data_IF_954551335542
#
_entry.id   IF_954551335542
#
_cell.length_a   1.000
_cell.length_b   1.000
_cell.length_c   1.000
_cell.angle_alpha   90.00
_cell.angle_beta   90.00
_cell.angle_gamma   90.00
#
_symmetry.space_group_name_H-M   'P 1'
#
loop_
_entity.id
_entity.type
_entity.pdbx_description
1 polymer ?
#
# COMPACT_ATOMS: atom_id res chain seq x y z
N UNK A 1 2.09 19.68 -14.65
CA UNK A 1 3.73 19.28 -14.35
C UNK A 1 3.76 17.42 -14.60
N UNK A 2 3.15 16.98 -13.17
CA UNK A 2 3.44 15.24 -13.73
C UNK A 2 3.38 15.43 -15.04
N UNK A 3 2.64 15.36 -16.44
CA UNK A 3 2.72 14.07 -17.25
C UNK A 3 3.84 14.20 -17.69
N UNK A 4 5.04 14.93 -17.41
CA UNK A 4 6.26 14.91 -18.73
C UNK A 4 7.33 14.17 -18.02
N UNK A 5 7.32 13.51 -16.20
CA UNK A 5 8.01 13.17 -15.64
C UNK A 5 7.84 11.51 -16.36
N UNK A 6 9.04 11.36 -16.24
CA UNK A 6 9.01 9.86 -16.90
C UNK A 6 8.24 8.46 -15.63
N UNK A 7 7.80 7.86 -16.33
CA UNK A 7 6.24 6.73 -15.81
C UNK A 7 6.92 6.11 -14.71
N UNK A 8 8.14 5.35 -14.36
CA UNK A 8 9.01 4.86 -13.92
C UNK A 8 8.66 6.31 -12.34
N UNK A 9 9.20 7.11 -12.44
CA UNK A 9 9.24 8.66 -11.41
C UNK A 9 7.71 8.89 -10.92
N UNK A 10 7.04 8.69 -12.07
CA UNK A 10 5.45 8.77 -11.65
C UNK A 10 4.93 7.90 -10.19
N UNK A 11 5.32 6.40 -10.61
CA UNK A 11 4.99 5.23 -10.17
C UNK A 11 5.69 5.13 -8.61
N UNK A 12 7.32 5.48 -8.66
CA UNK A 12 7.63 5.62 -7.59
C UNK A 12 7.39 6.79 -6.62
N UNK A 13 7.22 7.97 -6.98
CA UNK A 13 6.81 9.05 -6.30
C UNK A 13 5.05 8.23 -5.59
N UNK A 14 4.29 7.77 -6.14
CA UNK A 14 2.90 7.82 -5.99
C UNK A 14 3.12 6.34 -4.82
N UNK A 15 3.67 5.12 -5.12
CA UNK A 15 4.00 4.49 -3.94
C UNK A 15 5.19 4.88 -3.15
N UNK A 16 5.99 5.29 -3.17
CA UNK A 16 6.80 5.58 -1.96
C UNK A 16 5.81 7.31 -0.76
N UNK A 17 5.02 7.97 -1.65
CA UNK A 17 4.22 8.45 -0.23
C UNK A 17 3.52 7.75 0.07
N UNK A 18 2.43 6.53 -0.47
CA UNK A 18 1.77 5.47 0.57
C UNK A 18 2.94 4.65 1.29
N UNK A 19 3.90 3.94 1.18
CA UNK A 19 4.69 3.97 2.27
C UNK A 19 5.22 4.57 3.18
N UNK A 20 5.48 5.77 2.92
CA UNK A 20 5.97 7.26 3.88
C UNK A 20 4.85 7.45 4.96
N UNK A 21 3.67 7.07 4.42
CA UNK A 21 2.36 7.37 4.84
C UNK A 21 2.13 6.38 6.07
N UNK A 22 2.42 5.41 5.37
CA UNK A 22 2.43 3.94 6.16
C UNK A 22 3.17 3.12 6.99
N UNK A 23 4.54 4.53 7.00
CA UNK A 23 5.65 4.16 7.90
C UNK A 23 5.11 5.36 8.93
N UNK A 24 4.94 6.47 8.57
CA UNK A 24 4.55 7.38 9.61
C UNK A 24 3.25 7.09 10.72
N UNK A 25 2.64 6.33 10.37
CA UNK A 25 1.30 5.58 11.08
C UNK A 25 1.49 4.60 12.04
N UNK A 26 2.53 3.76 11.24
CA UNK A 26 2.68 2.90 11.71
C UNK A 26 3.70 2.65 13.20
N UNK A 27 5.30 3.96 12.75
CA UNK A 27 5.65 4.14 13.63
C UNK A 27 5.04 5.10 15.33
N UNK A 28 3.92 5.99 14.18
CA UNK A 28 2.91 7.05 15.79
C UNK A 28 2.55 5.62 16.36
N UNK A 29 1.73 4.44 15.76
CA UNK A 29 1.02 3.55 16.76
C UNK A 29 1.57 2.96 17.68
N UNK A 30 2.85 2.01 17.20
CA UNK A 30 3.74 2.10 17.90
C UNK A 30 4.41 2.78 18.85
N UNK A 31 4.56 3.84 19.02
CA UNK A 31 5.25 4.75 20.01
C UNK A 31 3.86 4.89 21.09
N UNK A 32 2.04 4.98 20.34
CA UNK A 32 1.18 5.11 21.40
C UNK A 32 1.09 3.83 22.08
N UNK A 33 1.56 2.75 21.30
CA UNK A 33 1.42 1.35 22.13
C UNK A 33 2.17 1.30 23.49
N UNK A 34 2.93 1.96 23.25
CA UNK A 34 4.81 2.06 24.34
C UNK A 34 4.29 3.20 25.34
N UNK A 35 3.49 4.07 25.01
CA UNK A 35 3.45 4.90 25.94
C UNK A 35 2.06 4.28 26.61
N UNK A 36 1.25 3.97 26.15
CA UNK A 36 -0.08 3.43 26.97
C UNK A 36 0.20 1.92 27.77
N UNK A 37 1.00 1.33 27.29
CA UNK A 37 1.88 0.30 28.46
C UNK A 37 2.76 0.49 29.24
N UNK A 38 3.37 1.46 29.08
CA UNK A 38 4.02 2.74 30.47
C UNK A 38 3.38 3.05 31.05
N UNK A 39 2.41 3.61 31.11
CA UNK A 39 1.24 4.80 31.77
C UNK A 39 0.17 3.44 32.61
N UNK A 40 0.32 1.94 31.71
CA UNK A 40 -0.82 1.01 32.56
C UNK A 40 0.23 0.43 33.39
N UNK A 41 1.58 0.41 33.00
CA UNK A 41 2.23 -0.43 33.87
C UNK A 41 2.47 -0.03 35.59
N UNK A 42 2.96 1.45 35.13
CA UNK A 42 2.68 2.72 36.61
C UNK A 42 1.46 2.56 37.63
N UNK A 43 0.27 2.20 36.77
CA UNK A 43 -0.83 2.30 37.40
C UNK A 43 -0.79 0.88 38.33
N UNK A 44 -0.83 -0.25 37.66
CA UNK A 44 -0.95 -1.52 38.09
C UNK A 44 0.58 -1.60 39.02
N UNK A 45 1.06 -1.52 38.67
CA UNK A 45 2.84 -1.99 39.43
C UNK A 45 3.33 -0.90 40.71
N UNK A 46 2.61 0.13 40.16
CA UNK A 46 2.54 1.48 41.42
C UNK A 46 1.82 1.96 42.31
N UNK A 47 0.50 2.48 41.60
CA UNK A 47 0.08 3.10 42.61
C UNK A 47 -1.12 2.15 43.19
N UNK A 48 -1.77 0.88 42.41
CA UNK A 48 -2.73 -0.30 42.51
C UNK A 48 -2.18 -0.99 43.59
N UNK A 49 -0.45 -1.65 43.16
CA UNK A 49 0.15 -2.04 44.47
C UNK A 49 0.08 -1.70 45.54
N UNK A 50 0.37 -0.21 45.90
CA UNK A 50 0.54 0.83 46.64
C UNK A 50 -0.93 0.93 47.54
N UNK A 51 -1.95 1.01 46.88
CA UNK A 51 -3.20 0.81 47.68
C UNK A 51 -3.22 -0.65 48.11
N UNK A 52 -3.29 -1.76 47.45
CA UNK A 52 -3.25 -2.92 48.03
C UNK A 52 -2.67 -2.92 49.27
N UNK A 53 -1.10 -2.45 49.41
CA UNK A 53 0.16 -2.41 50.24
C UNK A 53 -1.03 -2.01 51.65
N UNK A 54 -1.72 -0.25 51.30
CA UNK A 54 -2.19 0.15 52.48
C UNK A 54 -3.42 -0.47 53.13
N UNK A 55 -3.85 -1.42 52.46
CA UNK A 55 -4.86 -2.20 52.68
C UNK A 55 -4.74 -3.28 53.56
N UNK A 56 -3.89 -3.65 53.05
CA UNK A 56 -2.80 -4.69 54.51
C UNK A 56 -2.72 -4.13 55.71
N UNK A 57 -1.90 -3.33 55.04
CA UNK A 57 -1.43 -2.70 56.84
C UNK A 57 -3.11 -2.49 57.82
N UNK A 58 -4.08 -1.76 57.19
CA UNK A 58 -5.24 -1.86 57.40
C UNK A 58 -6.11 -3.03 57.94
N UNK A 59 -5.66 -3.76 57.22
CA UNK A 59 -6.49 -5.28 57.75
C UNK A 59 -5.33 -5.69 59.63
N UNK A 60 -3.95 -5.82 59.17
CA UNK A 60 -3.26 -6.41 59.71
C UNK A 60 -3.51 -5.91 61.13
N UNK A 61 -3.38 -4.27 61.18
CA UNK A 61 -3.89 -3.40 62.05
C UNK A 61 -5.14 -3.72 63.01
N UNK A 62 -6.45 -3.77 62.19
CA UNK A 62 -7.56 -4.77 62.44
C UNK A 62 -7.52 -5.95 63.30
N UNK A 63 -6.35 -6.94 62.85
CA UNK A 63 -6.34 -8.69 63.96
C UNK A 63 -5.35 -7.88 64.72
N UNK A 64 -4.34 -6.98 65.13
CA UNK A 64 -3.70 -6.63 66.27
C UNK A 64 -4.65 -6.09 66.86
N UNK A 65 -5.40 -4.98 66.86
CA UNK A 65 -6.67 -4.51 67.56
C UNK A 65 -8.06 -5.15 68.03
N UNK A 66 -8.30 -6.86 67.53
CA UNK A 66 -8.81 -7.65 67.87
C UNK A 66 -8.26 -8.74 68.61
N UNK A 67 -6.52 -9.07 68.59
CA UNK A 67 -6.27 -10.18 69.22
C UNK A 67 -5.83 -8.92 70.75
N UNK A 68 -5.24 -7.67 70.82
CA UNK A 68 -5.29 -6.90 72.02
C UNK A 68 -6.39 -7.30 73.23
N UNK A 69 -7.75 -6.99 72.15
CA UNK A 69 -8.99 -7.23 73.36
C UNK A 69 -9.02 -8.24 73.75
N UNK A 70 -9.02 -9.60 72.69
CA UNK A 70 -9.15 -11.26 73.09
C UNK A 70 -7.99 -11.19 74.16
N UNK A 71 -7.17 -10.56 74.79
CA UNK A 71 -6.07 -11.04 75.86
C UNK A 71 -7.10 -10.53 76.80
N UNK A 72 -8.01 -9.69 77.18
CA UNK A 72 -8.37 -9.09 78.63
C UNK A 72 -10.23 -10.08 78.66
N UNK A 73 -10.33 -10.40 77.52
CA UNK A 73 -11.75 -11.62 77.47
C UNK A 73 -11.89 -12.82 78.22
N UNK A 74 -10.38 -13.17 77.44
CA UNK A 74 -9.81 -14.70 77.72
C UNK A 74 -8.40 -14.52 78.61
N UNK A 75 -8.19 -14.89 79.85
CA UNK A 75 -6.95 -14.58 80.48
C UNK A 75 -5.91 -15.87 80.68
N UNK A 76 -6.83 -17.22 79.99
CA UNK A 76 -5.98 -18.54 79.29
C UNK A 76 -4.43 -17.88 79.16
N UNK A 77 -3.39 -18.57 79.64
CA UNK A 77 -1.81 -18.59 79.32
C UNK A 77 -2.20 -18.83 77.70
N UNK A 78 -2.58 -20.31 77.01
CA UNK A 78 -2.71 -20.60 75.51
C UNK A 78 -3.30 -19.55 74.82
N UNK A 79 -4.31 -19.00 75.09
CA UNK A 79 -5.22 -17.79 74.10
C UNK A 79 -4.55 -16.58 74.43
N UNK A 80 -3.60 -16.01 75.50
CA UNK A 80 -2.77 -15.01 75.04
C UNK A 80 -1.51 -15.42 74.79
N UNK A 81 -1.01 -16.35 74.39
CA UNK A 81 0.23 -16.78 73.49
C UNK A 81 -0.04 -16.91 72.30
N UNK A 82 -1.34 -17.34 72.03
CA UNK A 82 -1.92 -17.74 70.45
C UNK A 82 -2.36 -16.10 69.89
N UNK A 83 -2.33 -14.46 70.80
CA UNK A 83 -3.35 -13.27 70.07
C UNK A 83 -1.91 -12.86 70.06
N UNK A 84 -0.91 -13.52 71.20
CA UNK A 84 0.87 -12.77 71.37
C UNK A 84 1.37 -13.00 69.35
N UNK A 85 1.40 -14.17 68.97
CA UNK A 85 1.90 -14.63 67.72
C UNK A 85 1.42 -14.03 67.11
N UNK A 86 -0.32 -13.95 67.01
CA UNK A 86 -0.93 -12.99 65.94
C UNK A 86 -0.43 -11.91 65.55
N UNK A 87 -0.23 -10.98 67.25
CA UNK A 87 -0.12 -9.54 67.09
C UNK A 87 1.67 -9.30 65.96
N UNK A 88 2.85 -10.45 66.71
CA UNK A 88 3.66 -10.51 66.08
C UNK A 88 3.90 -10.33 64.62
N UNK A 89 3.17 -11.79 63.89
CA UNK A 89 2.88 -11.77 62.90
C UNK A 89 2.58 -10.28 62.02
N UNK A 90 1.10 -10.31 62.40
CA UNK A 90 0.89 -8.86 61.48
C UNK A 90 1.87 -7.55 61.67
N UNK A 91 2.40 -7.18 62.87
CA UNK A 91 3.77 -6.42 63.69
C UNK A 91 4.57 -6.54 62.03
N UNK A 92 5.05 -7.85 61.79
CA UNK A 92 6.36 -8.44 60.83
C UNK A 92 5.56 -7.94 59.67
N UNK A 93 4.83 -8.38 59.47
CA UNK A 93 3.89 -8.12 57.54
C UNK A 93 3.70 -6.57 57.82
N UNK A 94 3.42 -5.65 58.45
CA UNK A 94 3.50 -4.44 58.44
C UNK A 94 4.97 -3.74 58.23
N UNK A 95 5.67 -3.90 58.87
CA UNK A 95 6.85 -3.62 58.82
C UNK A 95 7.54 -4.26 57.60
N UNK A 96 7.61 -5.43 56.66
CA UNK A 96 7.84 -6.00 55.46
C UNK A 96 7.30 -5.05 54.42
N UNK A 97 6.13 -4.24 54.28
CA UNK A 97 4.93 -3.44 53.75
C UNK A 97 5.83 -2.33 53.70
N UNK A 98 5.62 -1.68 54.84
CA UNK A 98 6.36 -0.60 54.62
C UNK A 98 8.06 -0.20 54.41
N UNK A 99 8.90 -1.47 54.99
CA UNK A 99 10.28 -1.42 53.86
C UNK A 99 10.03 -1.53 52.74
N UNK A 100 9.14 -1.83 51.88
CA UNK A 100 8.92 -1.87 50.77
C UNK A 100 8.62 -0.37 50.03
N UNK A 101 7.72 -0.30 50.56
CA UNK A 101 7.18 1.87 50.62
C UNK A 101 7.87 2.43 50.74
N UNK A 102 9.19 2.83 51.70
CA UNK A 102 10.64 3.59 51.77
C UNK A 102 10.87 3.32 51.01
N UNK A 103 11.58 2.09 50.02
CA UNK A 103 12.20 2.00 48.97
C UNK A 103 12.12 2.61 47.66
N UNK A 104 10.68 2.01 47.40
CA UNK A 104 10.20 2.57 46.25
C UNK A 104 9.25 3.95 46.36
N UNK A 105 8.99 4.89 47.22
CA UNK A 105 8.45 5.92 46.86
C UNK A 105 9.73 7.05 47.57
N UNK A 106 9.73 8.23 46.58
CA UNK A 106 10.55 9.06 46.19
C UNK A 106 10.44 10.40 47.59
N UNK A 107 11.83 10.21 48.17
CA UNK A 107 11.61 10.97 49.92
C UNK A 107 11.20 12.60 49.93
N UNK A 108 10.07 12.91 50.35
CA UNK A 108 9.81 14.71 50.08
C UNK A 108 8.77 14.40 49.13
N UNK A 109 8.38 13.84 48.29
CA UNK A 109 7.04 13.51 47.57
C UNK A 109 6.00 13.66 48.18
N UNK A 110 4.54 14.06 47.88
CA UNK A 110 3.27 14.01 48.54
C UNK A 110 2.99 12.78 49.42
N UNK A 111 3.28 11.47 48.58
CA UNK A 111 3.47 10.26 49.00
C UNK A 111 4.64 9.76 49.61
N UNK A 112 5.93 10.62 50.34
CA UNK A 112 6.48 10.32 51.02
C UNK A 112 6.10 11.05 52.09
N UNK A 113 5.77 12.27 51.87
CA UNK A 113 5.05 12.43 53.34
C UNK A 113 4.02 12.09 53.86
N UNK A 114 3.37 11.65 53.30
CA UNK A 114 1.97 10.82 53.98
C UNK A 114 2.62 9.38 54.27
N UNK A 115 4.12 9.02 53.57
CA UNK A 115 3.72 7.82 54.16
C UNK A 115 5.47 7.65 55.31
N UNK A 116 5.51 8.75 55.45
CA UNK A 116 6.04 9.64 56.81
C UNK A 116 5.59 9.20 58.03
N UNK A 117 4.28 10.39 57.63
CA UNK A 117 3.41 10.33 58.59
C UNK A 117 3.18 8.80 58.70
N UNK A 118 2.55 8.05 58.11
CA UNK A 118 2.13 6.55 58.40
C UNK A 118 2.99 5.96 59.29
N UNK A 119 4.55 6.04 59.24
CA UNK A 119 5.95 5.76 60.00
C UNK A 119 6.00 6.37 60.91
N UNK A 120 5.74 7.35 61.33
CA UNK A 120 5.90 8.15 62.97
C UNK A 120 4.57 7.71 63.71
N UNK A 121 3.59 7.59 62.81
CA UNK A 121 2.13 7.09 64.08
C UNK A 121 2.37 5.45 64.23
N UNK A 122 2.90 5.11 63.48
CA UNK A 122 3.08 3.06 63.83
C UNK A 122 3.72 3.17 64.99
N UNK A 123 5.06 4.01 64.75
CA UNK A 123 5.83 4.23 66.18
C UNK A 123 5.33 4.63 67.42
N UNK A 124 4.14 4.96 67.41
CA UNK A 124 3.52 5.69 68.42
C UNK A 124 2.59 4.64 69.07
N UNK A 125 1.70 4.07 67.84
CA UNK A 125 0.77 3.04 68.29
C UNK A 125 1.58 1.53 69.02
N UNK A 126 3.26 1.13 68.21
CA UNK A 126 3.66 0.21 68.26
C UNK A 126 4.19 0.38 70.21
N UNK A 127 4.57 1.45 70.52
CA UNK A 127 5.00 1.49 71.96
C UNK A 127 3.66 1.56 72.56
N UNK A 128 3.01 2.63 72.30
CA UNK A 128 1.34 1.92 73.29
C UNK A 128 0.72 0.49 73.40
N UNK A 129 1.04 -0.18 72.37
CA UNK A 129 0.62 -2.00 72.76
C UNK A 129 1.65 -2.28 73.23
N UNK A 130 2.75 -1.76 73.52
CA UNK A 130 3.91 -2.79 74.09
C UNK A 130 3.72 -2.29 75.27
N UNK A 131 3.64 -1.11 75.84
CA UNK A 131 3.70 -0.53 77.60
C UNK A 131 1.76 -1.59 77.87
N UNK A 132 0.80 -1.93 76.94
CA UNK A 132 -0.50 -2.20 77.16
C UNK A 132 -0.02 -3.65 77.69
N UNK A 133 1.04 -4.42 76.71
CA UNK A 133 1.42 -5.82 76.93
C UNK A 133 2.31 -6.11 78.33
N UNK A 134 2.90 -5.02 78.32
CA UNK A 134 3.74 -4.92 79.89
C UNK A 134 2.63 -5.04 81.42
N UNK A 135 1.72 -4.44 80.82
CA UNK A 135 0.73 -4.20 81.93
C UNK A 135 -0.27 -5.93 81.69
N UNK A 136 -0.38 -6.54 81.26
CA UNK A 136 -0.94 -7.57 81.35
C UNK A 136 0.13 -8.31 81.64
N UNK A 137 1.33 -8.52 81.33
CA UNK A 137 2.54 -9.18 81.69
C UNK A 137 2.76 -9.39 83.33
N UNK A 138 2.35 -8.03 83.89
CA UNK A 138 2.31 -7.79 85.56
C UNK A 138 1.22 -7.45 86.41
N UNK A 139 0.08 -8.67 85.43
CA UNK A 139 -1.02 -8.98 86.00
C UNK A 139 -2.27 -7.58 86.58
N UNK A 140 -2.01 -6.55 86.09
CA UNK A 140 -2.20 -4.83 85.90
C UNK A 140 -3.86 -4.79 84.89
N UNK A 141 -4.26 -5.57 84.94
CA UNK A 141 -5.51 -5.54 84.27
C UNK A 141 -6.77 -4.62 84.13
N UNK A 142 -6.79 -4.04 84.96
CA UNK A 142 -7.96 -2.59 84.93
C UNK A 142 -6.89 -1.69 84.16
N UNK A 143 -5.81 -1.18 84.75
CA UNK A 143 -5.05 -0.49 84.13
C UNK A 143 -4.30 -1.40 82.48
N UNK A 144 -3.92 -2.30 82.30
CA UNK A 144 -4.28 -2.38 80.88
C UNK A 144 -5.38 -2.44 79.80
N UNK A 145 -7.11 -2.42 80.74
CA UNK A 145 -7.97 -2.23 80.05
C UNK A 145 -8.31 -0.51 80.29
N UNK A 146 -7.86 0.74 80.92
CA UNK A 146 -7.98 1.53 80.92
C UNK A 146 -7.63 2.10 79.48
N UNK A 147 -5.65 1.78 79.34
CA UNK A 147 -4.96 2.05 78.95
C UNK A 147 -5.40 1.33 76.74
N UNK A 148 -6.12 0.23 77.06
CA UNK A 148 -6.69 0.14 75.49
C UNK A 148 -7.58 1.07 75.33
N UNK A 149 -8.43 1.11 76.29
CA UNK A 149 -9.68 2.18 75.99
C UNK A 149 -9.46 3.47 75.53
N UNK A 150 -7.92 4.16 76.31
CA UNK A 150 -7.50 5.40 76.19
C UNK A 150 -6.80 5.25 74.87
N UNK A 151 -5.38 5.34 75.23
CA UNK A 151 -4.19 5.74 74.43
C UNK A 151 -4.06 4.85 73.14
N UNK A 152 -4.32 3.38 73.17
CA UNK A 152 -3.87 2.31 71.96
C UNK A 152 -5.14 2.49 71.04
N UNK A 153 -6.27 3.02 71.58
CA UNK A 153 -7.66 3.41 70.65
C UNK A 153 -7.67 4.48 69.96
N UNK A 154 -6.63 5.54 70.56
CA UNK A 154 -6.45 7.06 70.14
C UNK A 154 -5.22 6.80 69.26
N UNK A 155 -4.06 6.31 69.18
CA UNK A 155 -2.71 5.90 68.66
C UNK A 155 -3.32 5.10 67.05
N UNK A 156 -4.32 4.10 67.81
CA UNK A 156 -4.98 3.01 66.40
C UNK A 156 -5.79 3.91 65.48
N UNK A 157 -6.60 5.02 65.82
CA UNK A 157 -7.18 5.38 65.20
C UNK A 157 -6.17 6.65 64.32
N UNK A 158 -5.58 7.50 64.95
CA UNK A 158 -4.87 8.49 64.82
C UNK A 158 -3.72 7.91 63.16
N UNK A 159 -3.28 6.48 64.15
CA UNK A 159 -2.94 5.59 62.39
C UNK A 159 -3.34 5.21 61.05
N UNK A 160 -4.54 4.28 61.69
CA UNK A 160 -5.57 4.30 60.65
C UNK A 160 -6.04 5.52 59.52
N UNK A 161 -6.11 7.09 60.30
CA UNK A 161 -6.49 7.45 59.39
C UNK A 161 -5.56 8.39 58.41
N UNK A 162 -4.02 8.12 59.49
CA UNK A 162 -3.02 8.57 58.24
C UNK A 162 -2.98 7.27 57.07
N UNK A 163 -3.27 6.02 57.38
CA UNK A 163 -2.77 5.25 56.55
C UNK A 163 -4.20 4.92 54.88
N UNK A 164 -5.60 5.42 55.60
CA UNK A 164 -6.79 6.10 55.17
C UNK A 164 -6.51 7.55 53.75
N UNK A 165 -5.74 8.64 54.59
CA UNK A 165 -4.89 9.41 53.85
C UNK A 165 -4.36 9.14 52.65
N UNK A 166 -3.27 8.09 52.63
CA UNK A 166 -2.30 7.82 52.03
C UNK A 166 -2.79 6.78 50.67
N UNK A 167 -3.91 6.17 51.18
CA UNK A 167 -4.99 5.07 49.80
C UNK A 167 -5.56 6.44 49.24
N UNK A 168 -6.34 7.35 49.99
CA UNK A 168 -7.24 8.48 48.80
C UNK A 168 -6.14 8.89 48.12
N UNK A 169 -4.85 9.44 48.77
CA UNK A 169 -3.86 10.23 47.46
C UNK A 169 -3.63 9.32 46.55
N UNK A 170 -3.44 7.59 46.51
CA UNK A 170 -2.69 7.00 46.09
C UNK A 170 -4.35 6.35 44.90
N UNK A 171 -5.37 6.18 45.28
CA UNK A 171 -6.39 5.72 44.76
C UNK A 171 -6.95 7.32 43.43
N UNK A 172 -6.74 8.61 44.01
CA UNK A 172 -6.67 9.74 43.28
C UNK A 172 -6.07 9.64 42.19
N UNK A 173 -4.62 9.62 42.45
CA UNK A 173 -3.38 9.46 41.27
C UNK A 173 -3.63 8.36 40.41
N UNK A 174 -3.74 7.08 40.81
CA UNK A 174 -4.31 5.87 39.80
C UNK A 174 -5.84 6.54 38.89
N UNK A 175 -6.41 7.47 39.58
CA UNK A 175 -7.99 7.51 38.50
C UNK A 175 -7.50 8.56 37.80
N UNK A 176 -6.18 9.35 37.83
CA UNK A 176 -5.79 10.80 37.24
C UNK A 176 -5.22 10.30 36.10
N UNK A 177 -4.33 9.23 36.17
CA UNK A 177 -3.67 8.62 35.03
C UNK A 177 -4.56 7.62 34.66
N UNK A 178 -5.50 6.85 34.97
CA UNK A 178 -6.63 6.55 34.57
C UNK A 178 -7.02 7.21 33.36
N UNK A 179 -8.01 8.39 33.90
CA UNK A 179 -8.01 9.50 32.87
C UNK A 179 -7.29 9.88 31.65
N UNK A 180 -6.13 10.25 31.78
CA UNK A 180 -4.87 10.73 31.31
C UNK A 180 -4.51 9.47 30.11
N UNK A 181 -4.35 8.65 30.54
CA UNK A 181 -4.17 7.17 29.59
C UNK A 181 -5.49 7.30 28.18
N UNK A 182 -7.13 7.31 28.85
CA UNK A 182 -7.77 7.32 28.25
C UNK A 182 -8.31 8.50 27.22
N UNK A 183 -7.68 9.58 27.68
CA UNK A 183 -7.78 10.78 26.62
C UNK A 183 -6.57 10.80 25.70
N UNK A 184 -5.26 10.14 26.65
CA UNK A 184 -4.52 9.94 25.38
C UNK A 184 -4.83 8.88 24.38
N UNK A 185 -5.11 7.42 24.76
CA UNK A 185 -5.75 6.85 23.54
C UNK A 185 -7.03 7.65 22.67
N UNK A 186 -7.41 8.01 23.00
CA UNK A 186 -8.90 8.65 22.45
C UNK A 186 -7.93 9.90 21.17
N UNK A 187 -7.17 10.64 21.91
CA UNK A 187 -6.59 11.49 21.11
C UNK A 187 -5.54 10.76 19.54
N UNK A 188 -5.05 10.03 20.02
CA UNK A 188 -4.29 9.11 19.31
C UNK A 188 -5.02 7.86 18.34
N UNK A 189 -5.72 7.64 18.57
CA UNK A 189 -7.29 7.50 17.56
C UNK A 189 -8.15 8.18 16.40
N UNK A 190 -7.87 9.20 17.25
CA UNK A 190 -8.33 10.40 15.98
C UNK A 190 -7.24 10.66 15.33
N UNK A 191 -6.02 11.12 15.77
CA UNK A 191 -4.77 11.39 14.84
C UNK A 191 -4.82 10.07 13.90
N UNK A 192 -5.21 9.12 14.13
CA UNK A 192 -4.46 7.75 13.52
C UNK A 192 -5.58 7.66 12.45
N UNK A 193 -6.79 7.97 12.73
CA UNK A 193 -8.11 7.70 11.80
C UNK A 193 -8.45 8.99 10.57
N UNK A 194 -7.55 10.32 11.25
CA UNK A 194 -7.57 11.20 10.34
C UNK A 194 -6.02 11.10 9.01
N UNK A 195 -4.78 10.63 9.62
CA UNK A 195 -3.62 10.62 8.51
C UNK A 195 -4.37 9.32 8.08
N UNK A 196 -4.85 8.33 8.21
CA UNK A 196 -5.83 6.74 7.50
C UNK A 196 -7.06 7.93 6.13
N UNK A 197 -7.18 8.70 6.95
CA UNK A 197 -8.49 9.17 5.60
C UNK A 197 -7.78 9.96 4.58
N UNK A 198 -7.37 10.56 5.25
CA UNK A 198 -5.61 11.66 4.58
C UNK A 198 -4.88 10.39 2.95
N UNK A 199 -4.73 9.71 3.94
CA UNK A 199 -3.88 8.37 3.08
C UNK A 199 -4.65 7.87 2.09
N UNK A 200 -6.14 8.10 2.51
CA UNK A 200 -7.18 7.19 1.18
C UNK A 200 -7.49 8.02 0.40
N UNK A 201 -7.67 9.39 0.68
CA UNK A 201 -7.99 10.42 -0.10
C UNK A 201 -7.23 10.66 -1.19
N UNK A 202 -5.92 11.03 -0.51
CA UNK A 202 -3.75 10.67 -1.42
C UNK A 202 -4.17 9.60 -2.61
N UNK A 203 -4.50 8.51 -2.01
CA UNK A 203 -4.31 7.49 -2.15
C UNK A 203 -4.95 6.97 -4.43
N UNK A 204 -6.69 7.78 -3.51
CA UNK A 204 -7.85 7.81 -4.90
C UNK A 204 -7.09 8.66 -5.47
N UNK A 205 -6.89 10.10 -5.20
CA UNK A 205 -6.52 11.28 -6.19
C UNK A 205 -5.24 11.01 -7.13
N UNK A 206 -3.92 10.19 -6.37
CA UNK A 206 -3.38 9.65 -6.87
C UNK A 206 -3.36 8.80 -8.41
N UNK A 207 -4.07 7.71 -8.09
CA UNK A 207 -5.06 6.72 -8.56
C UNK A 207 -5.47 7.14 -10.09
N UNK A 208 -6.14 8.22 -10.10
CA UNK A 208 -6.89 8.91 -10.65
C UNK A 208 -5.96 9.59 -11.75
N UNK A 209 -5.10 10.51 -10.77
CA UNK A 209 -3.55 10.67 -12.12
C UNK A 209 -3.31 10.05 -12.95
N UNK A 210 -2.50 8.62 -12.45
CA UNK A 210 -1.93 7.44 -12.69
C UNK A 210 -2.98 6.94 -14.09
N UNK A 211 -4.16 6.88 -14.30
CA UNK A 211 -5.05 6.09 -15.32
C UNK A 211 -5.14 7.34 -16.13
N UNK A 212 -5.42 8.84 -15.98
CA UNK A 212 -5.46 9.52 -16.61
C UNK A 212 -4.19 10.11 -17.82
N UNK A 213 -2.54 10.39 -17.06
CA UNK A 213 -1.43 10.13 -17.61
C UNK A 213 -0.97 9.08 -18.39
N UNK A 214 -1.38 8.04 -17.65
CA UNK A 214 -0.73 6.50 -18.16
C UNK A 214 -2.00 5.96 -19.12
N UNK A 215 -2.77 5.39 -18.31
CA UNK A 215 -3.65 4.17 -19.00
C UNK A 215 -4.76 4.99 -19.70
N UNK A 216 -5.03 5.90 -19.68
CA UNK A 216 -5.48 6.93 -21.39
C UNK A 216 -5.07 6.59 -21.99
N UNK A 217 -4.48 7.55 -22.38
CA UNK A 217 -3.03 7.36 -23.29
C UNK A 217 -2.33 5.85 -24.21
N UNK A 218 -1.91 4.93 -23.25
CA UNK A 218 -2.11 3.39 -23.46
C UNK A 218 -3.01 3.00 -24.22
N UNK A 219 -4.35 3.20 -23.87
CA UNK A 219 -5.69 2.82 -24.44
C UNK A 219 -5.65 3.47 -25.77
N UNK A 220 -5.68 4.61 -26.07
CA UNK A 220 -5.74 5.78 -27.16
C UNK A 220 -4.04 5.03 -28.25
N UNK A 221 -3.71 4.65 -27.69
CA UNK A 221 -1.93 3.89 -28.29
C UNK A 221 -2.65 2.73 -29.30
N UNK A 222 -3.08 1.67 -28.37
CA UNK A 222 -3.97 0.47 -28.20
C UNK A 222 -4.87 0.74 -29.58
N UNK A 223 -5.74 2.09 -29.46
CA UNK A 223 -6.61 2.19 -30.56
C UNK A 223 -6.60 2.32 -31.99
N UNK A 224 -5.03 2.91 -31.80
CA UNK A 224 -4.58 3.41 -33.06
C UNK A 224 -3.94 2.35 -34.15
N UNK A 225 -2.85 1.41 -33.26
CA UNK A 225 -2.68 0.17 -33.39
C UNK A 225 -3.45 -0.85 -34.00
N UNK A 226 -4.71 -1.13 -33.59
CA UNK A 226 -6.15 -1.70 -34.22
C UNK A 226 -6.89 -1.33 -35.29
N UNK A 227 -6.60 0.26 -35.17
CA UNK A 227 -6.87 0.96 -36.58
C UNK A 227 -5.82 0.53 -37.60
N UNK A 228 -5.14 0.70 -37.32
CA UNK A 228 -3.75 0.02 -38.46
C UNK A 228 -3.31 -1.34 -39.11
N UNK A 229 -3.78 -2.26 -38.17
CA UNK A 229 -4.18 -3.26 -38.58
C UNK A 229 -5.28 -3.82 -39.35
N UNK A 230 -6.75 -3.20 -38.73
CA UNK A 230 -7.73 -3.03 -39.83
C UNK A 230 -7.12 -2.36 -41.20
N UNK A 231 -6.17 -1.61 -41.40
CA UNK A 231 -5.69 -1.17 -42.81
C UNK A 231 -5.87 0.69 -43.03
N UNK A 232 -6.40 1.06 -42.15
CA UNK A 232 -6.65 2.49 -41.87
C UNK A 232 -5.07 3.33 -41.18
N UNK A 233 -4.42 3.84 -41.99
CA UNK A 233 -3.57 4.61 -41.95
C UNK A 233 -3.45 6.13 -42.54
N UNK A 234 -5.13 6.79 -41.98
CA UNK A 234 -5.11 8.05 -41.50
C UNK A 234 -5.39 8.59 -40.49
N UNK A 235 -5.72 7.51 -39.30
CA UNK A 235 -6.09 7.90 -37.98
C UNK A 235 -4.47 8.46 -37.26
N UNK A 236 -4.33 9.49 -36.46
CA UNK A 236 -3.58 9.69 -35.25
C UNK A 236 -3.32 9.95 -34.67
N UNK A 237 -2.22 9.70 -33.57
CA UNK A 237 -2.71 9.92 -31.94
C UNK A 237 -2.33 11.25 -31.79
N UNK A 238 -3.15 11.80 -31.05
CA UNK A 238 -2.62 13.24 -30.39
C UNK A 238 -2.37 13.12 -28.55
N UNK A 239 -1.49 12.95 -28.31
CA UNK A 239 -0.62 12.94 -27.21
C UNK A 239 0.54 14.14 -27.01
N UNK A 240 0.00 15.15 -26.45
CA UNK A 240 1.23 16.10 -25.81
C UNK A 240 1.62 15.75 -24.68
N UNK A 241 2.71 14.48 -24.30
CA UNK A 241 3.53 14.46 -23.31
C UNK A 241 4.85 13.97 -23.62
N UNK A 242 5.76 14.69 -22.64
CA UNK A 242 7.52 14.75 -22.91
C UNK A 242 8.16 13.29 -22.49
N UNK A 243 7.28 12.27 -22.34
CA UNK A 243 7.93 11.54 -21.22
C UNK A 243 8.12 10.18 -21.99
N UNK A 244 7.72 9.14 -21.87
CA UNK A 244 8.35 7.39 -22.76
C UNK A 244 6.39 7.98 -23.18
N UNK A 245 5.62 7.82 -22.87
CA UNK A 245 4.48 7.93 -23.49
C UNK A 245 4.17 8.48 -25.13
N UNK A 246 4.74 10.22 -24.68
CA UNK A 246 5.25 10.69 -25.82
C UNK A 246 6.08 10.40 -26.39
N UNK A 247 6.62 9.98 -26.47
CA UNK A 247 7.80 9.39 -27.59
C UNK A 247 7.05 8.44 -28.25
N UNK A 248 6.97 6.84 -27.52
CA UNK A 248 5.78 6.09 -28.41
C UNK A 248 4.77 6.77 -29.38
N UNK A 249 4.13 7.66 -28.56
CA UNK A 249 3.28 8.00 -29.69
C UNK A 249 3.74 9.01 -30.97
N UNK A 250 4.75 9.34 -30.58
CA UNK A 250 5.28 10.06 -32.04
C UNK A 250 5.58 9.32 -32.91
N UNK A 251 7.05 7.64 -32.25
CA UNK A 251 6.77 6.65 -33.22
C UNK A 251 5.67 6.48 -34.08
N UNK A 252 4.94 5.93 -33.32
CA UNK A 252 3.61 5.25 -33.60
C UNK A 252 2.78 6.62 -34.65
N UNK A 253 2.94 7.79 -34.85
CA UNK A 253 2.15 8.55 -35.74
C UNK A 253 3.53 8.63 -37.08
N UNK A 254 5.01 8.27 -37.27
CA UNK A 254 5.48 8.16 -38.14
C UNK A 254 5.46 7.23 -38.72
N UNK A 255 5.05 6.05 -37.88
CA UNK A 255 4.78 4.65 -38.26
C UNK A 255 3.75 4.93 -39.48
N UNK A 256 2.51 5.45 -39.05
CA UNK A 256 1.41 5.30 -39.91
C UNK A 256 1.42 6.11 -41.08
N UNK A 257 2.20 7.17 -41.27
CA UNK A 257 2.76 8.30 -41.73
C UNK A 257 3.17 7.70 -42.80
N UNK A 258 4.53 6.88 -42.76
CA UNK A 258 5.37 5.76 -43.72
C UNK A 258 4.36 4.93 -44.27
N UNK A 259 3.95 4.04 -43.58
CA UNK A 259 3.46 3.04 -44.09
C UNK A 259 2.16 3.24 -45.19
N UNK A 260 1.17 4.52 -44.70
CA UNK A 260 0.22 5.38 -45.26
C UNK A 260 0.85 5.67 -46.54
N UNK A 261 2.05 6.75 -46.46
CA UNK A 261 2.41 6.74 -47.78
C UNK A 261 3.22 5.46 -48.73
N UNK A 262 3.62 4.34 -48.25
CA UNK A 262 3.95 3.42 -48.95
C UNK A 262 2.83 2.97 -49.69
N UNK A 263 2.08 2.57 -49.01
CA UNK A 263 0.09 1.89 -49.56
C UNK A 263 -0.32 3.03 -50.67
N UNK A 264 0.02 4.24 -50.34
CA UNK A 264 -0.74 5.45 -51.61
C UNK A 264 0.17 4.93 -52.80
N UNK A 265 1.74 4.95 -52.76
CA UNK A 265 3.31 5.06 -53.88
C UNK A 265 2.02 3.55 -54.36
N UNK A 266 2.03 2.28 -53.85
CA UNK A 266 1.93 0.82 -54.37
C UNK A 266 -0.03 1.06 -54.97
N UNK A 267 -0.51 2.15 -54.97
CA UNK A 267 -2.25 2.71 -55.52
C UNK A 267 -1.79 3.08 -56.55
N UNK A 268 -1.29 4.22 -56.58
CA UNK A 268 -0.23 4.86 -57.76
C UNK A 268 0.23 4.10 -59.13
N UNK A 269 1.27 3.12 -58.31
CA UNK A 269 2.30 2.34 -59.56
C UNK A 269 1.14 0.99 -59.81
N UNK A 270 0.41 0.68 -58.97
CA UNK A 270 -0.29 -0.25 -59.65
C UNK A 270 -1.68 0.23 -60.58
N UNK A 271 -2.44 1.36 -60.65
CA UNK A 271 -3.06 2.10 -61.66
C UNK A 271 -2.18 2.24 -62.67
N UNK A 272 -0.87 2.97 -62.65
CA UNK A 272 0.22 3.11 -63.96
C UNK A 272 0.28 1.90 -64.63
N UNK A 273 0.22 0.49 -64.05
CA UNK A 273 0.54 -0.60 -64.36
C UNK A 273 -1.01 -0.96 -64.97
N UNK A 274 -1.72 -0.61 -64.97
CA UNK A 274 -3.19 -1.19 -65.11
C UNK A 274 -3.42 -0.44 -66.65
N UNK A 275 -3.10 1.15 -66.55
CA UNK A 275 -2.81 1.84 -67.79
C UNK A 275 -2.30 1.42 -69.02
N UNK A 276 -0.60 0.38 -68.60
CA UNK A 276 0.07 0.09 -69.37
C UNK A 276 -0.18 -0.67 -70.12
N UNK A 277 -0.75 -1.73 -69.06
CA UNK A 277 -1.40 -3.18 -69.51
C UNK A 277 -2.54 -2.87 -70.22
N UNK A 278 -3.67 -2.01 -70.37
CA UNK A 278 -4.58 -1.28 -71.40
C UNK A 278 -3.87 -1.03 -72.82
N UNK A 279 -2.84 -0.28 -72.89
CA UNK A 279 -2.28 0.29 -74.05
C UNK A 279 -1.26 -0.82 -74.55
N UNK A 280 -0.97 -1.84 -73.69
CA UNK A 280 -0.44 -2.72 -73.94
C UNK A 280 -1.41 -4.02 -75.12
N UNK A 281 -2.49 -3.99 -74.20
CA UNK A 281 -3.91 -4.96 -74.93
C UNK A 281 -3.71 -3.96 -76.22
N UNK A 282 -4.45 -2.66 -76.51
CA UNK A 282 -4.80 -1.81 -77.85
C UNK A 282 -3.37 -2.25 -78.12
N UNK A 283 -2.30 -1.92 -78.27
CA UNK A 283 -0.89 -2.37 -79.26
C UNK A 283 -1.17 -3.01 -79.71
N UNK A 284 -1.07 -4.83 -79.02
CA UNK A 284 -1.04 -5.91 -79.10
C UNK A 284 -2.70 -6.26 -80.17
N UNK A 285 -3.82 -5.64 -80.03
CA UNK A 285 -4.76 -5.86 -81.01
C UNK A 285 -4.34 -4.63 -82.34
N UNK A 286 -3.56 -3.86 -82.16
CA UNK A 286 -3.41 -2.96 -83.61
C UNK A 286 -2.32 -4.14 -84.37
N UNK A 287 -1.44 -4.93 -83.56
CA UNK A 287 -0.40 -5.60 -84.37
C UNK A 287 -1.30 -7.01 -84.32
N UNK A 288 -1.95 -7.89 -84.11
CA UNK A 288 -3.02 -9.02 -84.51
C UNK A 288 -3.18 -8.04 -85.94
N UNK A 289 -4.17 -6.93 -86.09
CA UNK A 289 -5.04 -6.49 -87.39
C UNK A 289 -4.10 -6.17 -88.26
N UNK A 290 -2.94 -5.78 -88.05
CA UNK A 290 -1.73 -5.44 -89.22
C UNK A 290 -0.98 -6.60 -89.92
N UNK A 291 -0.96 -7.96 -88.34
CA UNK A 291 -0.44 -8.90 -88.91
C UNK A 291 -1.71 -9.99 -90.08
N UNK A 292 -2.89 -9.75 -89.58
CA UNK A 292 -3.86 -10.02 -90.18
C UNK A 292 -4.17 -9.65 -91.63
N UNK A 293 -4.19 -8.03 -91.84
CA UNK A 293 -3.37 -7.80 -93.17
C UNK A 293 -2.81 -7.93 -94.05
N UNK A 294 -1.50 -8.09 -93.59
CA UNK A 294 -0.35 -8.46 -93.63
C UNK A 294 -0.45 -10.08 -94.41
N UNK A 295 -0.90 -10.79 -93.89
CA UNK A 295 -1.22 -12.25 -94.35
C UNK A 295 -2.60 -12.08 -95.53
N UNK A 296 -3.01 -11.20 -95.68
CA UNK A 296 -4.15 -11.07 -96.51
C UNK A 296 -3.17 -10.65 -97.97
N UNK A 297 -2.28 -9.69 -97.46
CA UNK A 297 -1.98 -9.02 -98.25
C UNK A 297 -0.52 -9.97 -99.60
N UNK A 298 -0.35 -10.93 -98.25
CA UNK A 298 1.06 -12.08 -98.52
C UNK A 298 0.07 -12.90 -99.40
N UNK A 299 -0.63 -13.45 -99.01
CA UNK A 299 -1.93 -13.94 -100.02
C UNK A 299 -2.49 -13.64 -101.27
N UNK A 300 -2.33 -12.48 -101.54
CA UNK A 300 -2.67 -11.86 -102.58
C UNK A 300 -1.40 -11.52 -103.39
N UNK A 301 -0.33 -11.39 -102.85
CA UNK A 301 1.02 -11.16 -104.01
C UNK A 301 1.39 -12.71 -104.26
N UNK A 302 0.50 -13.92 -103.28
CA UNK A 302 1.13 -15.10 -103.66
C UNK A 302 0.05 -15.68 -104.79
N UNK A 303 -1.19 -15.24 -104.87
CA UNK A 303 -2.16 -15.25 -105.58
C UNK A 303 -1.92 -14.91 -107.50
N UNK A 304 -1.18 -13.08 -107.06
CA UNK A 304 -0.58 -12.41 -108.07
C UNK A 304 0.63 -13.18 -108.70
N UNK A 305 1.63 -13.87 -108.04
CA UNK A 305 2.64 -14.40 -108.25
C UNK A 305 2.22 -15.76 -109.13
N UNK A 306 0.87 -16.69 -108.37
CA UNK A 306 0.77 -17.79 -109.33
C UNK A 306 -0.14 -17.15 -110.54
N UNK A 307 -1.07 -16.09 -110.23
CA UNK A 307 -1.06 -15.27 -112.22
C UNK A 307 -0.46 -14.95 -113.03
N UNK A 308 0.59 -13.96 -112.51
CA UNK A 308 2.03 -13.72 -113.31
C UNK A 308 3.01 -14.93 -113.36
N UNK A 309 3.37 -16.09 -112.99
CA UNK A 309 3.09 -17.43 -112.97
C UNK A 309 2.66 -18.01 -114.66
N UNK A 310 1.09 -18.20 -114.49
CA UNK A 310 0.95 -18.18 -115.28
C UNK A 310 0.51 -17.47 -116.69
N UNK A 311 0.86 -16.23 -116.16
CA UNK A 311 0.67 -15.21 -117.87
C UNK A 311 2.05 -15.30 -118.49
N UNK A 312 3.15 -15.44 -117.32
CA UNK A 312 4.67 -15.94 -118.09
C UNK A 312 4.57 -17.47 -118.90
N UNK A 313 3.72 -18.37 -118.37
CA UNK A 313 3.65 -19.42 -119.18
C UNK A 313 3.02 -19.03 -120.21
N UNK A 314 1.58 -18.23 -121.06
CA UNK A 314 1.20 -17.55 -121.50
C UNK A 314 1.76 -16.81 -122.82
N UNK A 315 2.43 -15.75 -122.04
CA UNK A 315 3.42 -15.32 -122.61
C UNK A 315 4.53 -16.25 -123.18
N UNK A 316 5.38 -17.02 -122.95
CA UNK A 316 6.00 -18.22 -123.20
C UNK A 316 5.87 -18.83 -124.37
N UNK A 317 4.15 -19.06 -124.34
CA UNK A 317 3.21 -19.81 -125.21
C UNK A 317 3.28 -19.06 -126.22
N UNK A 318 3.39 -17.80 -126.40
CA UNK A 318 3.06 -16.47 -127.76
C UNK A 318 4.57 -16.08 -127.92
N UNK A 319 5.92 -16.11 -126.79
CA UNK A 319 7.10 -15.69 -127.74
C UNK A 319 7.86 -16.28 -128.46
N UNK A 320 7.31 -17.85 -128.70
CA UNK A 320 7.84 -18.80 -129.80
C UNK A 320 7.69 -18.32 -130.98
N UNK A 321 8.44 -17.98 -131.83
CA UNK A 321 8.54 -17.46 -133.27
C UNK A 321 8.08 -18.43 -134.33
N UNK A 322 6.99 -18.23 -134.99
CA UNK A 322 6.80 -19.24 -136.33
C UNK A 322 7.66 -19.43 -136.97
N UNK A 323 7.88 -20.90 -137.37
CA UNK A 323 8.81 -20.77 -138.24
C UNK A 323 8.11 -20.70 -140.16
N UNK A 324 8.83 -19.93 -140.55
CA UNK A 324 8.76 -19.59 -142.16
C UNK A 324 9.56 -20.68 -142.80
N UNK A 325 8.58 -22.01 -143.68
CA UNK A 325 8.76 -22.42 -144.80
C UNK A 325 8.63 -21.58 -146.16
N UNK A 326 9.91 -21.37 -146.89
CA UNK A 326 9.60 -20.72 -148.12
C UNK A 326 10.43 -21.99 -149.31
N UNK A 327 9.74 -22.39 -149.93
CA UNK A 327 9.56 -23.41 -151.28
C UNK A 327 10.09 -23.04 -152.38
N UNK A 328 10.21 -22.62 -153.43
CA UNK A 328 10.13 -22.41 -154.78
C UNK A 328 11.29 -22.79 -155.81
N UNK A 329 11.90 -22.37 -157.40
CA UNK A 329 11.53 -23.70 -157.86
C UNK A 329 13.18 -23.65 -158.55
N UNK A 330 13.26 -24.75 -159.31
CA UNK A 330 14.30 -25.31 -160.76
C UNK A 330 13.61 -24.39 -162.39
N UNK A 331 14.58 -24.03 -163.23
CA UNK A 331 15.83 -25.48 -163.53
C UNK A 331 16.87 -23.70 -164.15
N UNK A 332 18.16 -23.69 -164.84
CA UNK A 332 17.83 -24.29 -166.35
C UNK A 332 18.93 -26.00 -166.17
N UNK A 333 19.36 -25.99 -167.85
CA UNK A 333 20.69 -26.86 -168.08
C UNK A 333 21.50 -25.83 -168.72
N UNK A 334 22.76 -26.50 -167.95
CA UNK A 334 23.87 -26.82 -169.08
C UNK A 334 23.92 -28.36 -168.56
#
# INVERSE_FOLDING_TARGET
MLKNFKIGSRLSFGFGLIMLLMMIVGGYSLQLINSLHSQMNTLITENMAQVEQAHQINDNLNVIARALRNIIIDDSMQEQSSQLQRIATSRKTIADILEKLDKSIVKGSEDGILLKKVIDLRAIYVKDTELYMELIKEWKTETAKKKLLNEVRTSQRNYMEAVGEFVTLQTKQAEELGKQAANASRTAMMIISTLLAVALILSIFLTIVIIRSITTPVGKASALAEAMAGGDFTAKLDIDQKDEIGVMAKSLNSMVEQLGAMIRDIVINAGSLTSSSNDLASVSKQLSSAAQDTADQSSSVAAATEEMSVNIQYQRRWSSPHATSTWSPPPPRK
#
